data_IF_981775162529
#
_entry.id   IF_981775162529
#
_cell.length_a   1.000
_cell.length_b   1.000
_cell.length_c   1.000
_cell.angle_alpha   90.00
_cell.angle_beta   90.00
_cell.angle_gamma   90.00
#
_symmetry.space_group_name_H-M   'P 1'
#
loop_
_entity.id
_entity.type
_entity.pdbx_description
1 polymer ?
#
# COMPACT_ATOMS: atom_id res chain seq x y z
N UNK A 1 26.56 0.33 13.36
CA UNK A 1 25.45 0.30 12.46
C UNK A 1 25.04 1.31 12.22
N UNK A 2 24.60 1.96 11.12
CA UNK A 2 24.57 3.25 10.99
C UNK A 2 22.92 3.25 11.15
N UNK A 3 22.22 4.74 11.74
CA UNK A 3 20.27 4.40 11.65
C UNK A 3 20.12 4.65 10.28
N UNK A 4 19.19 3.81 10.23
CA UNK A 4 18.61 4.02 9.16
C UNK A 4 16.99 5.23 8.95
N UNK A 5 17.98 6.30 8.18
CA UNK A 5 16.61 7.64 8.27
C UNK A 5 15.89 7.02 7.19
N UNK A 6 14.47 7.43 7.30
CA UNK A 6 13.36 7.20 6.27
C UNK A 6 13.62 8.50 5.33
N UNK A 7 13.47 8.07 4.39
CA UNK A 7 13.66 9.28 2.95
C UNK A 7 12.22 9.67 3.11
N UNK A 8 11.11 9.11 3.04
CA UNK A 8 9.75 9.55 3.21
C UNK A 8 9.13 9.72 4.61
N UNK A 9 8.72 10.19 5.22
CA UNK A 9 7.47 10.49 6.19
C UNK A 9 6.20 11.05 6.07
N UNK A 10 5.25 10.29 6.68
CA UNK A 10 3.95 10.86 6.25
C UNK A 10 2.75 10.53 7.78
N UNK A 11 2.54 11.43 8.13
CA UNK A 11 1.49 11.19 9.05
C UNK A 11 0.06 12.64 9.04
N UNK A 12 -0.64 12.03 9.21
CA UNK A 12 -2.20 12.66 9.50
C UNK A 12 -2.25 13.45 10.04
N UNK A 13 -1.69 13.59 11.38
CA UNK A 13 -1.75 14.42 12.65
C UNK A 13 -1.08 15.96 11.92
N UNK A 14 -2.04 16.77 12.13
CA UNK A 14 -2.27 17.98 12.38
C UNK A 14 -2.43 18.39 11.01
N UNK A 15 -3.03 17.85 10.12
CA UNK A 15 -4.12 18.39 8.70
C UNK A 15 -5.29 18.34 8.97
N UNK A 16 -5.82 19.45 8.41
CA UNK A 16 -6.92 20.05 8.16
C UNK A 16 -8.14 18.48 8.48
N UNK A 17 -9.12 18.66 9.56
CA UNK A 17 -9.95 17.85 9.84
C UNK A 17 -10.72 17.35 8.26
N UNK A 18 -10.97 16.01 7.91
CA UNK A 18 -11.48 15.46 6.56
C UNK A 18 -11.32 15.83 5.59
N UNK A 19 -9.66 16.13 5.32
CA UNK A 19 -8.64 16.22 4.33
C UNK A 19 -7.57 15.03 4.37
N UNK A 20 -7.61 14.21 5.46
CA UNK A 20 -6.44 12.90 5.76
C UNK A 20 -6.58 11.81 4.16
N UNK A 21 -7.92 11.67 4.30
CA UNK A 21 -7.74 10.70 2.75
C UNK A 21 -6.75 11.09 1.58
N UNK A 22 -7.64 12.53 1.42
CA UNK A 22 -7.04 13.26 0.05
C UNK A 22 -5.80 13.42 0.21
N UNK A 23 -5.07 13.89 1.36
CA UNK A 23 -3.81 13.89 1.79
C UNK A 23 -2.90 12.37 1.24
N UNK A 24 -3.42 11.90 2.10
CA UNK A 24 -2.66 10.15 1.75
C UNK A 24 -2.73 9.61 0.65
N UNK A 25 -3.76 9.74 -0.23
CA UNK A 25 -4.50 9.29 -1.71
C UNK A 25 -2.81 10.38 -2.70
N UNK A 26 -2.54 11.15 -2.53
CA UNK A 26 -1.72 12.39 -3.03
C UNK A 26 -0.04 11.25 -3.18
N UNK A 27 -0.35 11.34 -1.78
CA UNK A 27 1.33 10.46 -2.22
C UNK A 27 1.24 8.81 -2.60
N UNK A 28 -0.04 8.69 -2.85
CA UNK A 28 0.29 7.12 -3.97
C UNK A 28 -0.47 7.39 -5.13
N UNK A 29 0.08 8.23 -5.97
CA UNK A 29 -0.58 7.81 -7.12
C UNK A 29 -0.78 6.74 -8.04
N UNK A 30 -0.25 6.00 -7.73
CA UNK A 30 -0.37 4.76 -8.66
C UNK A 30 -1.21 3.74 -7.94
N UNK A 31 -2.42 4.13 -7.02
CA UNK A 31 -3.48 3.43 -6.94
C UNK A 31 -4.69 4.56 -6.61
N UNK A 32 -5.40 4.05 -7.14
CA UNK A 32 -6.95 4.77 -6.30
C UNK A 32 -7.08 4.05 -5.02
N UNK A 33 -7.59 4.83 -4.02
CA UNK A 33 -7.90 4.61 -2.76
C UNK A 33 -9.30 5.59 -2.27
N UNK A 34 -9.78 4.50 -1.15
CA UNK A 34 -10.55 5.14 -0.49
C UNK A 34 -10.98 4.45 0.68
N UNK A 35 -12.04 4.22 1.17
CA UNK A 35 -12.64 4.20 2.65
C UNK A 35 -14.06 3.05 2.47
N UNK A 36 -14.50 2.15 3.46
CA UNK A 36 -15.52 1.47 3.34
C UNK A 36 -16.43 2.43 3.64
N UNK A 37 -16.09 3.19 4.82
CA UNK A 37 -17.34 3.90 5.28
C UNK A 37 -16.64 5.47 5.67
N UNK A 38 -17.45 6.50 6.35
CA UNK A 38 -17.49 7.78 6.28
C UNK A 38 -17.33 8.44 7.70
N UNK A 39 -17.72 7.45 8.77
CA UNK A 39 -17.53 7.48 10.06
C UNK A 39 -16.17 7.86 10.75
N UNK A 40 -16.00 8.61 11.28
CA UNK A 40 -15.01 9.02 11.49
C UNK A 40 -13.46 9.93 11.36
N UNK A 41 -12.35 9.69 12.43
CA UNK A 41 -11.31 10.55 11.38
C UNK A 41 -10.28 9.28 10.63
N UNK A 42 -9.79 10.10 10.14
CA UNK A 42 -8.81 9.07 9.04
C UNK A 42 -7.54 9.22 8.91
N UNK A 43 -6.76 8.75 10.22
CA UNK A 43 -5.56 8.54 10.65
C UNK A 43 -4.74 7.62 10.09
N UNK A 44 -3.70 8.40 9.28
CA UNK A 44 -2.55 7.27 8.60
C UNK A 44 -0.91 7.59 9.06
N UNK A 45 -0.16 7.15 9.09
CA UNK A 45 1.41 7.13 10.01
C UNK A 45 1.55 6.22 8.71
N UNK A 46 2.95 6.47 7.68
CA UNK A 46 4.09 5.56 7.08
C UNK A 46 5.72 6.23 7.29
N UNK A 47 5.84 5.55 6.58
CA UNK A 47 7.04 5.99 6.94
C UNK A 47 7.98 5.10 5.75
N UNK A 48 9.06 5.28 4.77
CA UNK A 48 9.43 4.36 3.23
C UNK A 48 10.97 4.87 3.63
N UNK A 49 11.50 4.29 3.32
CA UNK A 49 13.67 3.80 2.88
C UNK A 49 13.42 3.28 1.51
N UNK A 50 14.43 3.93 1.03
CA UNK A 50 14.76 3.63 0.07
C UNK A 50 16.25 2.44 0.09
N UNK A 51 16.21 1.46 -0.41
CA UNK A 51 17.12 0.27 -0.36
C UNK A 51 17.79 -0.30 -0.64
N UNK A 52 18.63 -0.09 -1.87
CA UNK A 52 19.42 -0.62 -3.31
C UNK A 52 18.19 -0.75 -4.37
N UNK A 53 17.31 0.11 -4.21
CA UNK A 53 16.56 0.01 -5.63
C UNK A 53 15.60 -0.65 -5.14
N UNK A 54 14.81 -0.98 -3.91
CA UNK A 54 13.56 -1.02 -3.58
C UNK A 54 13.20 0.32 -2.54
N UNK A 55 12.06 -0.24 -2.25
CA UNK A 55 11.20 0.72 -1.49
C UNK A 55 10.62 0.18 -0.04
N UNK A 56 11.48 0.14 0.74
CA UNK A 56 10.52 -0.48 1.77
C UNK A 56 9.76 0.61 2.69
N UNK A 57 8.06 0.24 2.88
CA UNK A 57 7.56 0.98 3.76
C UNK A 57 6.76 0.30 5.01
N UNK A 58 6.60 1.06 5.83
CA UNK A 58 5.73 0.35 7.40
C UNK A 58 4.43 1.64 6.87
N UNK A 59 3.17 0.97 6.97
CA UNK A 59 2.32 2.16 6.97
C UNK A 59 0.84 1.47 8.01
N UNK A 60 0.73 2.40 8.70
CA UNK A 60 -0.39 2.31 9.98
C UNK A 60 -1.56 2.45 9.35
N UNK A 61 -2.75 2.31 9.16
CA UNK A 61 -3.79 2.57 8.68
C UNK A 61 -4.59 2.35 8.79
N UNK A 62 -6.12 2.85 9.01
CA UNK A 62 -7.62 2.17 9.03
C UNK A 62 -7.78 1.38 8.03
N UNK A 63 -9.06 0.85 8.34
CA UNK A 63 -9.97 0.10 6.85
C UNK A 63 -9.74 1.00 5.82
N UNK A 64 -9.28 0.63 4.63
CA UNK A 64 -8.84 1.17 3.08
C UNK A 64 -9.68 0.30 2.26
N UNK A 65 -9.72 0.61 1.12
CA UNK A 65 -9.31 -0.12 -0.15
C UNK A 65 -8.30 0.90 -1.17
N UNK A 66 -7.65 -0.03 -1.77
CA UNK A 66 -6.65 0.34 -2.93
C UNK A 66 -7.06 -0.13 -4.34
N UNK A 67 -7.22 0.09 -5.26
CA UNK A 67 -7.16 -0.32 -6.13
C UNK A 67 -5.93 -0.19 -7.24
N UNK A 68 -5.49 -0.93 -7.63
CA UNK A 68 -4.41 -0.81 -9.16
C UNK A 68 -5.25 -1.38 -10.37
N UNK A 69 -5.72 0.26 -10.54
CA UNK A 69 -6.72 0.06 -11.97
C UNK A 69 -5.82 0.32 -13.45
N UNK A 70 -7.15 -0.29 -14.69
CA UNK A 70 -6.30 -0.76 -15.52
C UNK A 70 -6.05 1.05 -16.25
N UNK A 71 -6.43 1.89 -15.77
CA UNK A 71 -5.87 3.50 -15.92
C UNK A 71 -4.63 3.44 -15.67
N UNK A 72 -4.50 3.95 -14.51
CA UNK A 72 -3.29 3.94 -13.85
C UNK A 72 -2.36 2.79 -13.99
N UNK A 73 -2.22 1.49 -14.68
CA UNK A 73 -1.41 0.65 -15.22
C UNK A 73 -0.81 0.98 -16.60
N UNK A 74 -1.86 1.99 -17.20
CA UNK A 74 -1.47 2.65 -18.49
C UNK A 74 -0.57 3.43 -18.49
N UNK A 75 -0.88 4.33 -17.45
CA UNK A 75 -0.64 5.65 -17.58
C UNK A 75 0.99 5.58 -16.99
N UNK A 76 1.13 4.76 -16.10
CA UNK A 76 2.77 4.68 -14.99
C UNK A 76 3.62 3.81 -15.59
N UNK A 77 3.21 2.57 -16.15
CA UNK A 77 3.86 1.83 -16.47
C UNK A 77 4.73 1.10 -15.56
N UNK A 78 4.20 0.76 -14.35
CA UNK A 78 4.74 0.08 -13.54
C UNK A 78 4.85 -1.41 -13.69
N UNK A 79 6.06 -2.03 -13.20
CA UNK A 79 6.07 -3.38 -13.80
C UNK A 79 7.12 -3.98 -12.42
N UNK A 80 6.64 -3.15 -11.53
CA UNK A 80 7.77 -4.01 -10.28
C UNK A 80 6.50 -4.77 -9.38
N UNK A 81 7.13 -5.77 -8.33
CA UNK A 81 5.88 -6.22 -7.26
C UNK A 81 5.98 -5.66 -5.95
N UNK A 82 4.96 -5.95 -5.33
CA UNK A 82 4.76 -5.33 -3.85
C UNK A 82 4.11 -6.41 -3.01
N UNK A 83 5.45 -6.78 -2.48
CA UNK A 83 5.46 -7.73 -1.13
C UNK A 83 4.63 -7.44 0.12
N UNK A 84 3.66 -7.79 0.74
CA UNK A 84 3.06 -7.12 1.70
C UNK A 84 3.00 -8.27 2.83
N UNK A 85 2.79 -8.07 3.86
CA UNK A 85 2.81 -8.83 5.13
C UNK A 85 1.62 -7.44 6.28
N UNK A 86 1.00 -7.44 7.01
CA UNK A 86 0.52 -6.92 7.95
C UNK A 86 0.15 -7.87 9.29
N UNK A 87 0.05 -6.81 10.48
CA UNK A 87 -0.23 -7.60 11.78
C UNK A 87 -1.96 -8.06 11.75
N UNK A 88 -2.87 -7.47 10.62
CA UNK A 88 -3.92 -7.39 10.76
C UNK A 88 -4.39 -8.69 9.30
N UNK A 89 -5.72 -8.90 9.35
CA UNK A 89 -6.23 -9.57 8.26
C UNK A 89 -6.52 -8.37 6.86
N UNK A 90 -6.10 -8.82 6.01
CA UNK A 90 -6.61 -8.48 4.72
C UNK A 90 -6.96 -9.27 3.33
N UNK A 91 -7.80 -8.69 2.23
CA UNK A 91 -7.81 -9.12 0.88
C UNK A 91 -7.36 -8.34 0.15
N UNK A 92 -7.26 -9.45 -0.78
CA UNK A 92 -6.56 -8.80 -2.18
C UNK A 92 -7.79 -9.54 -3.29
N UNK A 93 -8.23 -9.01 -4.49
CA UNK A 93 -8.68 -9.60 -5.36
C UNK A 93 -8.14 -9.70 -7.03
N UNK A 94 -7.89 -10.40 -7.22
CA UNK A 94 -7.69 -10.06 -9.06
C UNK A 94 -8.10 -10.14 -10.08
N UNK A 95 -7.68 -10.03 -10.91
CA UNK A 95 -8.93 -9.94 -12.19
C UNK A 95 -9.65 -11.29 -12.35
N UNK A 96 -11.12 -10.95 -12.53
CA UNK A 96 -11.53 -12.66 -12.36
C UNK A 96 -11.56 -13.38 -11.81
N UNK A 97 -11.09 -13.22 -10.29
CA UNK A 97 -11.16 -13.95 -9.33
C UNK A 97 -12.14 -13.70 -8.33
N UNK A 98 -12.33 -14.19 -7.06
CA UNK A 98 -12.99 -14.04 -6.27
C UNK A 98 -11.62 -13.48 -5.48
N UNK A 99 -11.87 -12.69 -4.24
CA UNK A 99 -10.94 -12.50 -3.21
C UNK A 99 -10.38 -13.17 -2.52
N UNK A 100 -9.16 -12.96 -1.72
CA UNK A 100 -8.47 -14.45 -1.38
C UNK A 100 -8.11 -13.49 -0.08
N UNK A 101 -8.50 -13.97 1.04
CA UNK A 101 -7.91 -13.39 2.92
C UNK A 101 -6.94 -14.09 2.72
N UNK A 102 -5.85 -12.74 3.63
CA UNK A 102 -4.66 -13.06 3.78
C UNK A 102 -4.46 -13.08 5.40
N UNK A 103 -4.01 -13.51 6.01
CA UNK A 103 -4.02 -13.38 7.72
C UNK A 103 -2.64 -13.06 8.54
N UNK A 104 -2.59 -12.65 9.32
CA UNK A 104 -1.83 -11.54 9.99
C UNK A 104 -0.27 -12.58 9.63
N UNK A 105 0.76 -11.99 9.48
CA UNK A 105 1.94 -12.09 9.13
C UNK A 105 2.59 -13.15 7.61
N UNK A 106 1.10 -13.28 7.19
CA UNK A 106 1.52 -14.35 5.85
C UNK A 106 2.32 -12.77 5.12
N UNK A 107 2.94 -13.59 4.22
CA UNK A 107 3.49 -12.53 3.28
C UNK A 107 2.58 -12.63 1.81
N UNK A 108 2.01 -11.78 1.36
CA UNK A 108 1.65 -12.30 -0.06
C UNK A 108 1.98 -10.82 -0.90
N UNK A 109 2.62 -11.57 -2.33
CA UNK A 109 3.41 -10.61 -3.66
C UNK A 109 2.40 -10.61 -4.51
N UNK A 110 1.72 -9.01 -5.02
CA UNK A 110 1.06 -8.62 -6.08
C UNK A 110 1.84 -8.38 -7.30
N UNK A 111 1.18 -8.43 -8.19
CA UNK A 111 2.14 -7.66 -9.65
C UNK A 111 1.16 -6.15 -9.83
N UNK A 112 2.29 -5.44 -10.15
CA UNK A 112 1.56 -4.13 -10.19
C UNK A 112 1.52 -3.84 -11.83
N UNK A 113 1.49 -4.61 -12.10
CA UNK A 113 1.65 -4.53 -14.01
C UNK A 113 0.08 -5.35 -14.56
N UNK A 114 -0.34 -5.39 -13.28
CA UNK A 114 -1.66 -6.13 -13.48
C UNK A 114 -2.91 -5.74 -12.31
N UNK A 115 -3.98 -5.79 -12.93
CA UNK A 115 -4.95 -5.21 -11.92
C UNK A 115 -5.29 -6.24 -10.57
N UNK A 116 -5.09 -5.26 -9.93
CA UNK A 116 -5.68 -6.22 -8.23
C UNK A 116 -6.42 -4.60 -7.55
N UNK A 117 -7.27 -5.56 -6.19
CA UNK A 117 -7.44 -4.60 -5.31
C UNK A 117 -7.87 -5.11 -3.96
N UNK A 118 -7.09 -4.04 -3.33
CA UNK A 118 -6.83 -5.12 -1.73
C UNK A 118 -7.76 -4.14 -0.69
N UNK A 119 -8.23 -4.83 0.34
CA UNK A 119 -9.07 -4.37 1.24
C UNK A 119 -8.45 -4.45 2.43
N UNK A 120 -7.96 -3.73 3.65
CA UNK A 120 -7.59 -3.75 4.69
C UNK A 120 -8.42 -3.49 5.67
N UNK A 121 -7.88 -4.44 6.77
CA UNK A 121 -8.98 -4.18 8.11
C UNK A 121 -8.73 -3.08 9.30
N UNK A 122 -7.62 -2.82 9.15
CA UNK A 122 -6.84 -2.19 9.98
C UNK A 122 -5.85 -1.97 10.81
N UNK A 123 -4.66 -2.09 10.88
CA UNK A 123 -3.72 -1.86 11.22
C UNK A 123 -2.15 -1.44 10.67
N UNK A 124 -1.18 -2.23 10.95
CA UNK A 124 0.34 -2.23 10.58
C UNK A 124 0.76 -2.80 9.05
N UNK A 125 0.88 -2.39 8.30
CA UNK A 125 1.57 -3.18 6.79
C UNK A 125 3.13 -3.19 6.68
N UNK A 126 3.60 -3.90 6.09
CA UNK A 126 5.08 -3.82 5.98
C UNK A 126 4.73 -3.97 4.43
N UNK A 127 5.55 -3.41 3.78
CA UNK A 127 5.56 -3.47 1.97
C UNK A 127 6.85 -2.98 1.28
N UNK A 128 6.98 -3.73 0.67
CA UNK A 128 8.28 -3.86 0.31
C UNK A 128 8.51 -4.04 -1.64
N UNK A 129 8.47 -2.50 -2.34
CA UNK A 129 8.57 -2.73 -3.81
C UNK A 129 9.43 -3.50 -4.09
N UNK A 130 9.30 -4.08 -5.17
CA UNK A 130 10.78 -5.04 -5.70
C UNK A 130 10.85 -4.88 -7.19
N UNK A 131 11.74 -4.34 -7.62
CA UNK A 131 11.96 -4.08 -8.86
C UNK A 131 11.89 -5.55 -9.37
N UNK A 132 11.61 -5.75 -10.83
CA UNK A 132 11.13 -7.35 -11.30
C UNK A 132 12.08 -8.56 -11.38
N UNK A 133 13.22 -7.45 -11.71
CA UNK A 133 14.65 -8.48 -12.06
C UNK A 133 15.26 -9.03 -10.96
N UNK A 134 14.77 -8.79 -9.64
CA UNK A 134 15.73 -9.12 -8.36
C UNK A 134 14.21 -10.31 -7.79
N UNK A 135 13.47 -10.72 -8.76
CA UNK A 135 12.96 -12.05 -8.47
C UNK A 135 12.73 -12.83 -9.49
N UNK A 136 13.29 -12.03 -10.93
CA UNK A 136 13.33 -13.28 -11.84
C UNK A 136 14.65 -13.86 -11.81
N UNK A 137 15.66 -13.48 -11.01
CA UNK A 137 16.70 -14.01 -10.73
C UNK A 137 17.10 -15.78 -10.85
#
# INVERSE_FOLDING_TARGET
MQDVIPVFHFDTAGLPAGSELEAWASILPWFEVGRPGEAGGFNVLASAWLLDGMVLSVTRMPPVWLERSAALIAADGRIDYCAVVGNAPWSFQLDGRPPTRVEPNEVCVLDNSRWFRVETTGGEYVILNLPRPMLAA
#
